data_IF_454518599566
#
_entry.id   IF_454518599566
#
_cell.length_a   1.000
_cell.length_b   1.000
_cell.length_c   1.000
_cell.angle_alpha   90.00
_cell.angle_beta   90.00
_cell.angle_gamma   90.00
#
_symmetry.space_group_name_H-M   'P 1'
#
loop_
_entity.id
_entity.type
_entity.pdbx_description
1 polymer ?
#
# COMPACT_ATOMS: atom_id res chain seq x y z
N UNK A 1 -18.96 39.32 -3.04
CA UNK A 1 -17.58 39.02 -4.30
C UNK A 1 -17.12 37.69 -3.95
N UNK A 2 -16.50 37.26 -2.58
CA UNK A 2 -16.17 35.72 -1.88
C UNK A 2 -16.94 34.57 -2.42
N UNK A 3 -18.10 34.69 -2.31
CA UNK A 3 -19.04 33.68 -1.70
C UNK A 3 -19.82 33.65 -3.66
N UNK A 4 -20.09 34.60 -4.15
CA UNK A 4 -19.86 34.41 -5.92
C UNK A 4 -19.24 33.68 -6.46
N UNK A 5 -17.76 34.34 -6.42
CA UNK A 5 -16.54 33.30 -7.01
C UNK A 5 -16.65 31.92 -6.84
N UNK A 6 -16.96 31.55 -5.23
CA UNK A 6 -17.17 30.24 -4.66
C UNK A 6 -17.74 29.45 -5.66
N UNK A 7 -19.37 30.01 -5.48
CA UNK A 7 -20.38 29.10 -6.20
C UNK A 7 -20.50 29.24 -7.97
N UNK A 8 -19.45 29.98 -8.53
CA UNK A 8 -18.79 29.52 -9.69
C UNK A 8 -17.95 28.81 -9.65
N UNK A 9 -16.80 28.86 -8.96
CA UNK A 9 -16.07 27.65 -8.73
C UNK A 9 -16.47 26.14 -8.56
N UNK A 10 -17.72 26.23 -7.69
CA UNK A 10 -18.29 25.18 -7.58
C UNK A 10 -19.12 24.29 -8.20
N UNK A 11 -19.72 25.20 -9.52
CA UNK A 11 -20.69 25.22 -10.72
C UNK A 11 -19.29 24.31 -11.93
N UNK A 12 -18.63 25.32 -12.07
CA UNK A 12 -17.34 25.03 -13.16
C UNK A 12 -16.89 23.34 -12.85
N UNK A 13 -16.90 22.91 -12.02
CA UNK A 13 -16.17 22.06 -10.73
C UNK A 13 -17.30 20.90 -11.44
N UNK A 14 -18.75 20.98 -11.29
CA UNK A 14 -19.77 20.32 -11.35
C UNK A 14 -19.83 19.94 -12.63
N UNK A 15 -20.02 21.08 -13.31
CA UNK A 15 -19.96 20.59 -15.03
C UNK A 15 -18.60 19.18 -15.53
N UNK A 16 -17.26 19.96 -14.95
CA UNK A 16 -16.22 18.70 -15.16
C UNK A 16 -16.61 17.44 -15.07
N UNK A 17 -16.95 17.27 -13.75
CA UNK A 17 -17.33 16.19 -13.10
C UNK A 17 -18.42 15.21 -14.07
N UNK A 18 -19.30 15.82 -14.09
CA UNK A 18 -20.36 15.91 -15.57
C UNK A 18 -19.94 15.11 -16.89
N UNK A 19 -18.47 16.18 -17.38
CA UNK A 19 -18.15 15.58 -18.71
C UNK A 19 -17.36 14.55 -18.21
N UNK A 20 -16.60 14.55 -17.43
CA UNK A 20 -15.86 13.11 -17.36
C UNK A 20 -16.81 12.10 -17.20
N UNK A 21 -17.76 11.97 -16.61
CA UNK A 21 -18.74 10.91 -16.75
C UNK A 21 -19.22 10.69 -17.89
N UNK A 22 -19.71 11.65 -18.69
CA UNK A 22 -19.92 11.34 -19.93
C UNK A 22 -18.85 11.30 -21.14
N UNK A 23 -18.04 11.41 -20.95
CA UNK A 23 -16.84 10.74 -21.55
C UNK A 23 -16.50 9.31 -21.49
N UNK A 24 -16.91 8.51 -20.28
CA UNK A 24 -16.63 7.52 -19.80
C UNK A 24 -17.42 6.77 -20.69
N UNK A 25 -18.96 7.25 -20.59
CA UNK A 25 -19.89 6.39 -21.45
C UNK A 25 -19.79 6.32 -23.24
N UNK A 26 -19.23 7.49 -23.09
CA UNK A 26 -18.77 7.70 -24.55
C UNK A 26 -17.91 6.69 -24.93
N UNK A 27 -16.75 6.24 -24.81
CA UNK A 27 -15.35 5.71 -24.44
C UNK A 27 -16.20 4.34 -24.26
N UNK A 28 -16.53 3.54 -23.18
CA UNK A 28 -17.59 2.49 -23.23
C UNK A 28 -18.34 2.12 -24.16
N UNK A 29 -19.01 2.86 -25.28
CA UNK A 29 -20.13 2.60 -25.90
C UNK A 29 -19.08 2.71 -27.25
N UNK A 30 -18.32 2.81 -27.37
CA UNK A 30 -17.19 2.63 -28.61
C UNK A 30 -17.33 3.80 -29.19
N UNK A 31 -17.59 5.22 -28.99
CA UNK A 31 -18.22 6.50 -29.84
C UNK A 31 -16.68 7.07 -30.23
N UNK A 32 -15.57 7.08 -29.03
CA UNK A 32 -14.58 7.86 -29.23
C UNK A 32 -13.09 6.85 -29.09
N UNK A 33 -12.26 7.12 -29.94
CA UNK A 33 -10.74 5.98 -29.77
C UNK A 33 -10.06 6.64 -28.32
N UNK A 34 -9.35 5.16 -28.05
CA UNK A 34 -8.77 5.67 -27.00
C UNK A 34 -7.53 6.42 -26.58
N UNK A 35 -6.69 6.86 -27.73
CA UNK A 35 -5.99 7.90 -28.02
C UNK A 35 -6.70 9.51 -27.33
N UNK A 36 -7.56 10.13 -28.13
CA UNK A 36 -8.48 11.26 -28.02
C UNK A 36 -9.38 10.66 -26.56
N UNK A 37 -9.85 9.83 -25.95
CA UNK A 37 -10.03 9.45 -24.44
C UNK A 37 -9.02 10.22 -23.52
N UNK A 38 -8.01 9.58 -23.08
CA UNK A 38 -6.84 9.62 -22.59
C UNK A 38 -6.52 11.25 -22.99
N UNK A 39 -6.68 11.66 -23.79
CA UNK A 39 -6.25 13.23 -23.83
C UNK A 39 -6.89 13.60 -23.11
N UNK A 40 -8.03 13.71 -23.52
CA UNK A 40 -9.82 14.43 -23.07
C UNK A 40 -9.60 14.18 -21.93
N UNK A 41 -9.73 13.10 -20.98
CA UNK A 41 -9.30 12.79 -19.41
C UNK A 41 -8.63 13.55 -19.36
N UNK A 42 -7.12 13.42 -19.19
CA UNK A 42 -5.90 13.90 -19.10
C UNK A 42 -6.01 15.03 -18.18
N UNK A 43 -7.13 16.36 -19.26
CA UNK A 43 -6.78 17.55 -19.19
C UNK A 43 -8.41 18.14 -18.58
N UNK A 44 -9.23 17.02 -18.74
CA UNK A 44 -10.53 17.49 -17.53
C UNK A 44 -9.90 17.11 -15.77
N UNK A 45 -9.59 15.99 -15.66
CA UNK A 45 -8.61 15.67 -14.88
C UNK A 45 -8.09 16.65 -13.91
N UNK A 46 -7.05 17.18 -15.15
CA UNK A 46 -6.07 18.30 -13.94
C UNK A 46 -6.75 19.97 -14.36
N UNK A 47 -8.14 19.93 -14.81
CA UNK A 47 -8.65 21.42 -14.38
C UNK A 47 -9.33 20.96 -13.07
N UNK A 48 -10.14 20.07 -13.42
CA UNK A 48 -10.87 19.54 -11.95
C UNK A 48 -10.40 19.78 -10.80
N UNK A 49 -8.63 18.76 -10.90
CA UNK A 49 -8.06 19.31 -9.64
C UNK A 49 -7.54 20.56 -8.87
N UNK A 50 -7.27 21.59 -10.20
CA UNK A 50 -7.06 22.93 -10.15
C UNK A 50 -8.04 23.85 -9.28
N UNK A 51 -9.42 23.37 -9.69
CA UNK A 51 -10.60 24.25 -9.08
C UNK A 51 -10.59 23.51 -7.70
N UNK A 52 -10.59 22.13 -7.79
CA UNK A 52 -11.25 21.64 -6.04
C UNK A 52 -9.70 22.27 -4.97
N UNK A 53 -8.54 22.63 -5.67
CA UNK A 53 -7.56 23.09 -4.80
C UNK A 53 -8.01 24.66 -4.51
N UNK A 54 -8.83 25.49 -5.81
CA UNK A 54 -9.01 26.86 -5.30
C UNK A 54 -9.91 27.07 -4.39
N UNK A 55 -11.48 25.89 -4.38
CA UNK A 55 -12.34 25.94 -3.26
C UNK A 55 -11.97 25.67 -1.90
N UNK A 56 -10.82 24.91 -1.82
CA UNK A 56 -10.39 23.99 -0.48
C UNK A 56 -9.66 25.60 0.10
N UNK A 57 -8.75 26.33 -0.96
CA UNK A 57 -8.01 27.32 -0.13
C UNK A 57 -9.31 28.46 -0.03
N UNK A 58 -10.07 28.46 -0.83
CA UNK A 58 -10.99 29.56 -0.37
C UNK A 58 -11.76 29.45 0.99
N UNK A 59 -11.87 28.62 1.65
CA UNK A 59 -12.47 27.45 2.48
C UNK A 59 -11.64 27.86 3.77
N UNK A 60 -10.64 28.11 4.01
CA UNK A 60 -9.83 27.82 5.12
C UNK A 60 -9.34 29.43 5.09
N UNK A 61 -9.58 29.90 6.38
CA UNK A 61 -9.37 31.20 7.23
C UNK A 61 -7.99 31.87 7.40
N UNK A 62 -7.52 32.15 6.63
CA UNK A 62 -5.90 32.72 6.59
C UNK A 62 -5.53 33.57 8.48
N UNK A 63 -5.31 32.70 9.23
CA UNK A 63 -4.93 33.15 10.64
C UNK A 63 -3.66 33.69 10.38
N UNK A 64 -3.21 35.01 10.11
CA UNK A 64 -1.95 35.65 10.57
C UNK A 64 -1.66 36.33 12.20
N UNK A 65 -1.08 35.21 12.60
CA UNK A 65 -0.82 35.02 14.05
C UNK A 65 1.08 35.78 14.18
N UNK A 66 1.50 37.04 14.76
CA UNK A 66 2.90 37.24 14.70
C UNK A 66 3.24 36.48 16.18
N UNK A 67 4.73 35.96 15.98
CA UNK A 67 4.99 35.19 16.43
C UNK A 67 6.04 35.86 17.27
N UNK A 68 5.74 35.26 18.88
CA UNK A 68 6.37 36.00 19.95
C UNK A 68 7.63 35.32 20.44
N UNK A 69 8.73 35.52 20.36
CA UNK A 69 10.10 34.38 20.73
C UNK A 69 10.61 33.61 21.82
N UNK A 70 9.16 33.41 22.61
CA UNK A 70 9.44 32.42 24.17
C UNK A 70 9.15 31.72 23.98
N UNK A 71 9.60 30.29 23.46
CA UNK A 71 10.41 29.40 23.51
C UNK A 71 11.78 28.92 22.83
N UNK A 72 12.64 29.06 22.54
CA UNK A 72 13.82 29.04 21.80
C UNK A 72 14.78 28.16 22.28
N UNK A 73 14.33 27.25 23.26
CA UNK A 73 15.06 26.41 24.66
C UNK A 73 15.08 24.79 24.09
N UNK A 74 14.23 25.22 23.27
CA UNK A 74 14.41 23.19 22.50
C UNK A 74 14.39 23.13 21.41
N UNK A 75 14.89 24.18 20.37
CA UNK A 75 15.20 23.82 19.17
C UNK A 75 16.87 23.67 19.07
N UNK A 76 17.57 24.20 19.70
CA UNK A 76 19.31 23.71 20.20
C UNK A 76 19.60 22.41 20.11
N UNK A 77 18.68 21.39 21.24
CA UNK A 77 18.96 20.32 21.15
C UNK A 77 18.79 19.45 19.84
N UNK A 78 17.96 19.85 19.22
CA UNK A 78 17.93 18.89 17.84
C UNK A 78 18.61 18.86 17.15
N UNK A 79 18.95 20.48 17.02
CA UNK A 79 20.11 20.33 15.68
C UNK A 79 21.61 20.29 16.27
N UNK A 80 22.10 20.30 17.30
CA UNK A 80 23.22 19.22 17.73
C UNK A 80 23.03 18.18 17.53
N UNK A 81 22.07 17.20 17.42
CA UNK A 81 22.08 15.76 17.62
C UNK A 81 21.86 15.40 15.92
N UNK A 82 21.08 16.44 15.13
CA UNK A 82 21.24 16.02 14.00
C UNK A 82 22.74 16.16 13.22
N UNK A 83 23.39 17.74 13.68
CA UNK A 83 24.66 17.58 12.92
C UNK A 83 25.94 16.38 13.20
N UNK A 84 25.38 15.87 14.49
CA UNK A 84 26.35 14.65 15.43
C UNK A 84 25.98 13.23 14.44
N UNK A 85 25.04 13.13 13.66
CA UNK A 85 24.41 12.03 12.52
C UNK A 85 25.18 12.63 11.17
N UNK A 86 25.61 13.88 10.94
CA UNK A 86 25.61 14.04 9.20
C UNK A 86 26.94 13.97 8.75
N UNK A 87 28.05 13.44 9.78
CA UNK A 87 29.50 13.35 9.33
C UNK A 87 29.97 11.37 9.34
N UNK A 88 29.10 10.82 9.08
CA UNK A 88 29.23 8.98 9.18
C UNK A 88 28.77 8.75 7.79
N UNK A 89 28.52 9.55 6.88
CA UNK A 89 27.82 9.18 5.60
C UNK A 89 28.81 9.33 4.32
N UNK A 90 30.06 9.61 4.62
CA UNK A 90 30.89 9.89 3.32
C UNK A 90 31.93 8.71 3.00
N UNK A 91 31.55 7.55 3.29
CA UNK A 91 32.32 5.82 3.50
C UNK A 91 31.49 5.00 3.38
N UNK A 92 31.24 5.12 2.10
CA UNK A 92 29.92 4.05 1.42
C UNK A 92 30.13 4.07 -0.03
N UNK A 93 31.58 4.20 -0.16
CA UNK A 93 31.55 4.37 -2.55
C UNK A 93 31.59 2.67 -2.18
N UNK A 94 30.60 2.30 -3.50
CA UNK A 94 31.32 1.01 -3.51
C UNK A 94 29.61 -0.10 -3.32
N UNK A 95 29.01 -0.96 -4.72
CA UNK A 95 29.24 -0.76 -6.26
C UNK A 95 28.16 -0.43 -6.77
N UNK A 96 28.55 0.33 -8.31
CA UNK A 96 27.84 -0.25 -9.62
C UNK A 96 27.72 -1.19 -9.68
N UNK A 97 26.52 -1.96 -9.79
CA UNK A 97 26.48 -3.32 -10.62
C UNK A 97 25.12 -3.08 -11.31
N UNK A 98 25.43 -2.22 -12.49
CA UNK A 98 25.90 -3.18 -14.04
C UNK A 98 24.07 -4.06 -14.41
N UNK A 99 23.31 -2.96 -15.16
CA UNK A 99 22.17 -3.25 -16.08
C UNK A 99 21.59 -1.80 -15.98
N UNK A 100 22.16 -0.91 -16.81
CA UNK A 100 21.55 0.66 -17.54
C UNK A 100 20.88 -0.21 -18.30
N UNK A 101 19.65 -0.45 -18.27
CA UNK A 101 18.26 -0.30 -19.67
C UNK A 101 19.29 0.96 -20.40
N UNK A 102 20.30 0.87 -21.04
CA UNK A 102 20.35 2.18 -22.21
C UNK A 102 18.94 2.10 -23.23
N UNK A 103 18.53 3.76 -23.16
CA UNK A 103 17.35 4.12 -23.85
C UNK A 103 15.86 3.86 -23.31
N UNK A 104 15.93 4.96 -22.87
CA UNK A 104 13.84 5.08 -22.98
C UNK A 104 13.66 6.30 -21.11
N UNK A 105 12.93 7.08 -21.40
CA UNK A 105 12.19 7.52 -19.58
C UNK A 105 11.55 6.43 -19.19
N UNK A 106 12.17 6.70 -17.84
CA UNK A 106 11.38 5.30 -16.31
C UNK A 106 9.85 5.93 -16.99
N UNK A 107 9.16 4.77 -17.73
CA UNK A 107 7.77 4.89 -17.74
C UNK A 107 7.39 4.93 -16.69
N UNK A 108 6.04 5.31 -16.08
CA UNK A 108 5.26 5.26 -14.80
C UNK A 108 4.58 3.78 -14.69
N UNK A 109 4.95 2.96 -15.05
CA UNK A 109 4.37 1.23 -15.20
C UNK A 109 5.44 0.24 -15.13
N UNK A 110 7.04 0.31 -15.18
CA UNK A 110 8.01 -0.74 -15.46
C UNK A 110 7.14 -1.64 -14.07
N UNK A 111 7.08 -2.92 -13.72
CA UNK A 111 7.11 -3.78 -13.33
C UNK A 111 8.01 -3.28 -11.51
N UNK A 112 9.36 -3.47 -12.19
CA UNK A 112 10.16 -2.77 -10.54
C UNK A 112 9.88 -1.37 -10.35
N UNK A 113 9.63 -0.01 -10.87
CA UNK A 113 9.24 0.82 -10.40
C UNK A 113 7.77 0.56 -9.80
N UNK A 114 7.00 -0.21 -9.98
CA UNK A 114 5.64 -0.45 -9.35
C UNK A 114 5.77 -1.03 -7.92
N UNK A 115 7.07 -2.16 -8.17
CA UNK A 115 7.15 -2.88 -7.08
C UNK A 115 7.87 -1.77 -5.76
N UNK A 116 8.82 -0.80 -5.98
CA UNK A 116 9.72 -0.06 -5.31
C UNK A 116 8.25 0.80 -4.67
N UNK A 117 7.44 1.37 -5.68
CA UNK A 117 6.47 2.13 -4.73
C UNK A 117 5.27 1.25 -3.93
N UNK A 118 4.86 0.28 -4.23
CA UNK A 118 4.01 -0.61 -3.15
C UNK A 118 4.94 -0.92 -2.06
N UNK A 119 6.00 -1.44 -1.47
CA UNK A 119 6.79 -1.57 -0.75
C UNK A 119 6.85 -0.39 -0.14
N UNK A 120 7.44 0.73 -0.22
CA UNK A 120 7.41 2.04 0.64
C UNK A 120 5.99 3.22 0.84
N UNK A 121 4.93 2.49 -0.55
CA UNK A 121 3.55 2.85 -0.22
C UNK A 121 2.78 2.17 0.80
N UNK A 122 2.39 1.01 0.66
CA UNK A 122 1.45 -0.44 0.49
C UNK A 122 1.27 -0.54 1.76
N UNK A 123 1.94 -0.19 2.61
CA UNK A 123 1.91 -0.79 4.01
C UNK A 123 1.29 0.42 5.38
N UNK A 124 1.22 1.44 4.51
CA UNK A 124 0.77 2.88 5.00
C UNK A 124 -0.55 3.39 4.21
N UNK A 125 -0.74 2.66 3.12
CA UNK A 125 -1.99 3.19 2.34
C UNK A 125 -2.32 2.02 1.64
N UNK A 126 -3.07 0.93 2.14
CA UNK A 126 -3.55 -0.13 1.68
C UNK A 126 -3.83 -0.34 0.73
N UNK A 127 -4.82 0.63 0.13
CA UNK A 127 -5.80 0.99 -0.67
C UNK A 127 -4.31 1.13 -2.34
N UNK A 128 -3.41 1.88 -1.53
CA UNK A 128 -2.19 2.51 -2.29
C UNK A 128 -1.97 0.89 -2.97
N UNK A 129 -1.40 0.16 -1.92
CA UNK A 129 -0.44 -1.09 -2.31
C UNK A 129 -1.21 -1.90 -3.01
N UNK A 130 -2.66 -2.33 -2.57
CA UNK A 130 -3.66 -2.80 -3.45
C UNK A 130 -3.99 -2.71 -5.01
N UNK A 131 -3.89 -1.53 -5.57
CA UNK A 131 -3.63 -0.89 -6.95
C UNK A 131 -2.19 -1.38 -7.49
N UNK A 132 -0.89 -1.18 -6.70
CA UNK A 132 0.00 -1.02 -7.23
C UNK A 132 0.82 -2.50 -7.23
N UNK A 133 -0.10 -3.67 -5.95
CA UNK A 133 0.56 -4.87 -6.51
C UNK A 133 -0.51 -5.53 -8.03
N UNK A 134 -1.33 -5.11 -7.87
CA UNK A 134 -2.75 -5.43 -9.02
C UNK A 134 -1.84 -5.43 -10.47
N UNK A 135 -1.36 -3.93 -10.52
CA UNK A 135 -0.60 -4.25 -11.66
C UNK A 135 0.85 -4.55 -11.80
N UNK A 136 1.14 -4.98 -10.95
CA UNK A 136 2.25 -6.10 -11.16
C UNK A 136 1.56 -7.38 -11.70
N UNK A 137 0.72 -7.86 -10.89
CA UNK A 137 0.16 -8.92 -11.47
C UNK A 137 -0.68 -9.45 -12.92
N UNK A 138 -0.95 -8.06 -12.97
CA UNK A 138 -1.74 -7.57 -14.43
C UNK A 138 -0.43 -7.76 -15.24
N UNK A 139 0.55 -7.61 -15.26
CA UNK A 139 1.84 -8.01 -16.24
C UNK A 139 2.56 -9.00 -15.90
N UNK A 140 2.55 -9.44 -14.80
CA UNK A 140 3.53 -10.72 -14.38
C UNK A 140 2.33 -11.36 -13.23
N UNK A 141 1.04 -12.37 -13.76
CA UNK A 141 0.95 -12.84 -13.19
C UNK A 141 0.80 -13.99 -12.14
N UNK A 142 2.49 -14.53 -12.17
CA UNK A 142 3.05 -15.23 -11.10
C UNK A 142 3.92 -14.50 -10.48
N UNK A 143 3.94 -13.55 -10.53
CA UNK A 143 5.05 -12.56 -9.38
C UNK A 143 5.05 -12.98 -7.85
N UNK A 144 5.35 -13.87 -7.54
CA UNK A 144 5.38 -14.10 -5.79
C UNK A 144 5.53 -13.05 -4.60
N UNK A 145 5.98 -12.10 -4.97
CA UNK A 145 6.16 -10.88 -3.87
C UNK A 145 5.07 -10.42 -4.21
N UNK A 146 4.40 -9.79 -5.48
CA UNK A 146 3.22 -9.19 -5.81
C UNK A 146 2.15 -10.06 -5.22
N UNK A 147 1.86 -11.71 -5.70
CA UNK A 147 0.95 -12.27 -4.80
C UNK A 147 0.98 -11.95 -3.40
N UNK A 148 2.43 -12.45 -2.48
CA UNK A 148 2.39 -12.21 -1.27
C UNK A 148 1.92 -11.27 -1.14
N UNK A 149 1.95 -9.93 -1.09
CA UNK A 149 1.72 -8.93 -0.53
C UNK A 149 0.53 -8.23 -0.79
N UNK A 150 -0.05 -8.82 -1.80
CA UNK A 150 -0.98 -7.93 -2.51
C UNK A 150 -2.35 -9.04 -1.62
N UNK A 151 -1.90 -10.21 -1.37
CA UNK A 151 -2.71 -11.01 -0.42
C UNK A 151 -2.55 -10.89 0.94
N UNK A 152 -1.90 -10.06 1.39
CA UNK A 152 -1.60 -9.84 2.60
C UNK A 152 -2.64 -8.90 3.03
N UNK A 153 -2.09 -7.63 1.93
CA UNK A 153 -3.05 -6.27 1.88
C UNK A 153 -4.46 -6.84 2.16
N UNK A 154 -4.79 -7.93 1.26
CA UNK A 154 -6.40 -8.32 0.98
C UNK A 154 -7.05 -8.71 2.16
N UNK A 155 -6.12 -10.01 2.91
CA UNK A 155 -6.47 -10.07 4.24
C UNK A 155 -6.49 -8.89 5.77
N UNK A 156 -5.66 -7.84 5.26
CA UNK A 156 -5.61 -6.97 6.23
C UNK A 156 -7.10 -6.14 6.06
N UNK A 157 -7.26 -5.94 4.65
CA UNK A 157 -8.35 -5.10 4.60
C UNK A 157 -9.33 -5.68 5.01
N UNK A 158 -10.04 -6.93 5.53
CA UNK A 158 -10.86 -7.41 5.73
C UNK A 158 -11.30 -7.43 6.96
N UNK A 159 -10.58 -6.78 7.59
CA UNK A 159 -11.20 -6.28 9.08
C UNK A 159 -11.29 -4.68 9.27
N UNK A 160 -11.41 -3.94 7.45
CA UNK A 160 -12.12 -2.65 7.64
C UNK A 160 -13.51 -2.84 7.19
N UNK A 161 -13.65 -4.15 6.82
CA UNK A 161 -14.85 -4.02 6.11
C UNK A 161 -16.28 -4.26 7.30
N UNK A 162 -17.17 -3.33 7.19
CA UNK A 162 -18.44 -3.37 7.75
C UNK A 162 -19.36 -4.46 7.27
N UNK A 163 -18.95 -4.79 6.60
CA UNK A 163 -20.08 -6.28 5.79
C UNK A 163 -19.38 -7.60 6.40
N UNK A 164 -19.92 -8.27 7.10
CA UNK A 164 -19.76 -9.54 7.18
C UNK A 164 -19.23 -10.62 6.16
N UNK A 165 -20.03 -10.65 5.07
CA UNK A 165 -19.75 -11.06 4.01
C UNK A 165 -18.93 -10.98 3.26
N UNK A 166 -19.16 -9.57 2.92
CA UNK A 166 -17.58 -8.81 2.11
C UNK A 166 -16.75 -9.26 3.10
N UNK A 167 -16.18 -9.29 3.84
CA UNK A 167 -14.87 -9.41 5.00
C UNK A 167 -14.45 -10.45 4.39
N UNK A 168 -15.28 -11.73 4.81
CA UNK A 168 -15.09 -13.48 4.68
C UNK A 168 -14.67 -13.42 3.54
N UNK A 169 -15.16 -12.80 2.09
CA UNK A 169 -14.95 -13.02 0.98
C UNK A 169 -14.01 -12.21 0.48
N UNK A 170 -12.94 -11.30 1.17
CA UNK A 170 -12.07 -10.18 0.89
C UNK A 170 -10.88 -11.60 1.84
N UNK A 171 -10.52 -12.50 3.12
CA UNK A 171 -10.30 -12.54 3.72
C UNK A 171 -10.13 -14.10 3.09
N UNK A 172 -10.56 -14.67 2.24
CA UNK A 172 -10.43 -15.83 1.35
C UNK A 172 -10.54 -15.71 0.36
N UNK A 173 -10.13 -14.86 -0.54
CA UNK A 173 -8.92 -14.18 -1.86
C UNK A 173 -7.74 -13.94 -1.21
N UNK A 174 -8.07 -13.16 -0.08
CA UNK A 174 -6.18 -12.75 0.03
C UNK A 174 -5.61 -14.20 0.89
N UNK A 175 -6.18 -15.38 1.23
CA UNK A 175 -5.57 -16.81 1.38
C UNK A 175 -5.57 -17.13 0.31
N UNK A 176 -6.31 -17.07 -0.98
CA UNK A 176 -6.02 -17.68 -2.47
C UNK A 176 -4.79 -17.31 -2.94
N UNK A 177 -4.48 -15.96 -2.87
CA UNK A 177 -3.05 -15.50 -2.91
C UNK A 177 -1.83 -15.64 -2.89
N UNK A 178 -1.96 -15.53 -0.86
CA UNK A 178 -0.62 -16.01 -0.25
C UNK A 178 -0.31 -17.24 -0.75
N UNK A 179 -1.76 -18.71 -0.76
CA UNK A 179 -1.44 -20.41 -1.25
C UNK A 179 -0.79 -19.85 -2.32
N UNK A 180 -1.11 -19.11 -3.36
CA UNK A 180 -1.00 -19.38 -4.67
C UNK A 180 0.89 -19.33 -4.77
N UNK A 181 0.97 -18.09 -4.34
CA UNK A 181 2.79 -17.78 -4.14
C UNK A 181 3.56 -18.93 -3.15
N UNK A 182 2.98 -19.73 -2.44
CA UNK A 182 3.88 -21.23 -1.77
C UNK A 182 3.04 -22.35 -2.62
N UNK A 183 2.77 -22.26 -3.88
CA UNK A 183 2.58 -23.19 -4.72
C UNK A 183 4.13 -23.26 -6.05
N UNK A 184 3.83 -21.61 -5.85
CA UNK A 184 5.17 -21.27 -7.33
C UNK A 184 6.57 -21.30 -6.61
N UNK A 185 6.52 -20.83 -4.81
CA UNK A 185 7.78 -20.91 -4.12
C UNK A 185 7.45 -21.60 -2.62
N UNK A 186 7.79 -22.62 -2.72
CA UNK A 186 7.57 -23.47 -1.29
C UNK A 186 8.10 -23.20 -0.11
N UNK A 187 9.46 -22.11 -0.46
CA UNK A 187 10.55 -21.42 0.37
C UNK A 187 10.05 -20.06 0.61
N UNK A 188 8.88 -19.28 -0.33
CA UNK A 188 9.10 -17.63 -0.17
C UNK A 188 8.39 -17.24 1.40
N UNK A 189 9.61 -16.95 2.21
CA UNK A 189 9.45 -17.04 3.11
C UNK A 189 8.20 -15.52 3.90
N UNK A 190 8.04 -14.71 3.31
CA UNK A 190 7.00 -13.86 3.68
C UNK A 190 5.36 -14.75 3.78
N UNK A 191 5.38 -15.30 2.43
CA UNK A 191 4.04 -15.75 2.29
C UNK A 191 3.72 -17.05 3.60
N UNK A 192 4.79 -17.89 4.33
CA UNK A 192 4.17 -18.58 5.23
C UNK A 192 4.20 -17.77 6.34
N UNK A 193 5.15 -16.84 6.37
CA UNK A 193 4.65 -15.89 7.50
C UNK A 193 2.57 -15.17 7.98
N UNK A 194 2.76 -14.56 6.40
CA UNK A 194 1.48 -13.92 6.26
C UNK A 194 0.42 -15.56 6.55
N UNK A 195 0.67 -16.44 6.43
CA UNK A 195 -0.54 -17.27 6.06
C UNK A 195 -0.24 -17.91 7.64
N UNK A 196 0.67 -18.04 8.35
CA UNK A 196 0.78 -18.53 9.84
C UNK A 196 0.17 -17.73 10.71
N UNK A 197 0.18 -16.03 10.27
CA UNK A 197 -0.79 -14.97 10.80
C UNK A 197 -2.01 -15.34 10.80
N UNK A 198 -2.55 -15.25 9.32
CA UNK A 198 -3.71 -15.71 8.69
C UNK A 198 -4.87 -16.45 9.52
N UNK A 199 -4.14 -17.46 9.70
CA UNK A 199 -4.63 -18.95 9.96
C UNK A 199 -4.93 -18.74 11.42
N UNK A 200 -4.12 -18.11 12.24
CA UNK A 200 -3.91 -17.82 13.89
C UNK A 200 -5.06 -16.45 13.93
N UNK A 201 -4.63 -15.71 13.43
CA UNK A 201 -5.16 -14.55 14.17
C UNK A 201 -6.96 -14.03 13.47
N UNK A 202 -7.06 -14.80 12.28
CA UNK A 202 -8.40 -14.35 11.11
C UNK A 202 -9.13 -15.33 11.10
N UNK A 203 -8.67 -16.67 11.38
CA UNK A 203 -9.22 -17.78 11.06
C UNK A 203 -9.42 -18.53 12.40
N UNK A 204 -8.88 -18.25 13.33
CA UNK A 204 -9.28 -19.13 14.63
C UNK A 204 -8.38 -20.65 14.44
N UNK A 205 -7.61 -20.88 13.37
CA UNK A 205 -7.01 -22.25 12.93
C UNK A 205 -5.16 -22.59 13.27
N UNK A 206 -5.01 -22.81 15.08
CA UNK A 206 -3.93 -23.01 15.15
C UNK A 206 -3.46 -24.03 14.51
N UNK A 207 -3.86 -24.81 13.99
CA UNK A 207 -3.37 -26.48 13.66
C UNK A 207 -3.21 -26.02 12.34
N UNK A 208 -3.34 -25.36 10.88
CA UNK A 208 -3.49 -24.84 10.00
C UNK A 208 -1.82 -23.43 10.15
N UNK A 209 -2.21 -22.82 11.26
CA UNK A 209 -1.40 -21.81 11.23
C UNK A 209 0.42 -22.18 11.84
N UNK A 210 0.75 -23.26 12.33
CA UNK A 210 1.64 -23.98 13.14
C UNK A 210 3.01 -24.02 11.78
N UNK A 211 2.52 -25.50 11.11
CA UNK A 211 3.85 -25.58 9.84
C UNK A 211 3.96 -24.51 8.97
N UNK A 212 3.04 -23.25 9.36
CA UNK A 212 3.22 -22.02 8.23
C UNK A 212 4.67 -21.31 9.03
N UNK A 213 4.02 -20.84 10.46
CA UNK A 213 4.79 -20.29 10.95
C UNK A 213 6.49 -21.06 11.20
N UNK A 214 6.25 -22.15 11.78
CA UNK A 214 7.76 -22.82 11.46
C UNK A 214 8.53 -22.53 9.76
N UNK A 215 7.86 -22.99 8.68
CA UNK A 215 8.64 -22.69 7.55
C UNK A 215 9.33 -21.09 7.51
N UNK A 216 8.02 -19.95 8.16
CA UNK A 216 8.99 -18.57 8.30
C UNK A 216 9.78 -18.60 9.48
N UNK A 217 10.00 -19.04 10.48
CA UNK A 217 11.21 -19.40 11.34
C UNK A 217 12.59 -19.82 10.52
N UNK A 218 12.14 -20.85 9.69
CA UNK A 218 12.84 -21.87 9.10
C UNK A 218 14.22 -20.69 7.93
N UNK A 219 13.32 -20.29 7.30
CA UNK A 219 14.10 -19.20 6.40
C UNK A 219 15.12 -18.15 7.02
N UNK A 220 14.83 -18.46 8.06
CA UNK A 220 15.98 -17.26 8.85
C UNK A 220 15.93 -16.04 8.96
N UNK A 221 14.33 -15.26 9.17
CA UNK A 221 13.97 -13.91 9.18
C UNK A 221 15.22 -13.03 9.70
N UNK A 222 14.94 -11.39 9.45
CA UNK A 222 15.87 -10.79 10.13
C UNK A 222 15.27 -10.71 11.62
N UNK A 223 16.60 -10.61 12.97
CA UNK A 223 16.22 -10.33 13.84
C UNK A 223 15.31 -10.00 14.42
N UNK A 224 15.06 -8.58 14.15
CA UNK A 224 13.77 -7.84 14.37
C UNK A 224 12.92 -8.74 14.43
N UNK A 225 12.19 -9.17 12.92
CA UNK A 225 11.06 -9.83 12.40
C UNK A 225 11.08 -11.06 13.14
N UNK A 226 12.16 -12.10 13.40
CA UNK A 226 12.71 -13.02 13.66
C UNK A 226 11.86 -13.42 15.53
N UNK A 227 12.02 -12.51 16.25
CA UNK A 227 11.84 -11.93 17.43
C UNK A 227 10.33 -11.89 17.72
N UNK A 228 9.49 -11.25 16.82
CA UNK A 228 8.13 -10.83 16.36
C UNK A 228 7.05 -12.33 16.33
N UNK A 229 7.92 -13.11 15.23
CA UNK A 229 7.73 -14.35 14.72
C UNK A 229 7.59 -15.26 15.84
N UNK A 230 8.93 -15.46 16.33
CA UNK A 230 9.33 -16.67 17.70
C UNK A 230 7.99 -15.96 18.58
N UNK A 231 7.50 -15.32 19.32
CA UNK A 231 6.39 -15.09 20.28
C UNK A 231 5.11 -15.26 19.45
N UNK A 232 5.00 -15.36 18.28
CA UNK A 232 3.71 -15.78 17.91
C UNK A 232 3.60 -17.47 17.56
N UNK A 233 4.66 -17.82 17.16
CA UNK A 233 4.90 -18.96 17.31
C UNK A 233 4.82 -20.11 18.66
N UNK A 234 4.95 -19.56 19.87
CA UNK A 234 4.80 -19.91 20.80
C UNK A 234 3.41 -20.10 21.70
N UNK A 235 2.33 -18.92 21.04
CA UNK A 235 0.96 -18.72 21.18
C UNK A 235 0.49 -19.83 20.41
N UNK A 236 0.78 -19.99 19.30
CA UNK A 236 0.57 -21.20 18.46
C UNK A 236 0.62 -22.58 18.98
N UNK A 237 1.52 -23.04 19.24
CA UNK A 237 1.85 -23.84 19.96
C UNK A 237 1.35 -24.35 20.94
N UNK A 238 1.10 -23.85 22.24
CA UNK A 238 0.24 -23.31 23.41
C UNK A 238 -1.47 -23.78 22.81
N UNK A 239 -1.99 -22.73 21.78
CA UNK A 239 -2.94 -23.01 21.55
C UNK A 239 -3.87 -24.60 20.60
N UNK A 240 -2.69 -25.09 20.01
CA UNK A 240 -2.42 -26.52 19.47
C UNK A 240 -2.22 -27.47 20.50
N UNK A 241 -1.93 -27.34 21.29
CA UNK A 241 -1.73 -28.35 22.54
C UNK A 241 -2.85 -28.49 23.68
N UNK A 242 -3.44 -26.98 23.66
CA UNK A 242 -5.39 -26.96 24.73
C UNK A 242 -6.22 -27.49 23.33
N UNK A 243 -5.89 -27.77 21.90
CA UNK A 243 -7.25 -28.26 21.61
C UNK A 243 -7.02 -29.72 21.26
N UNK A 244 -5.70 -30.23 21.61
CA UNK A 244 -5.71 -31.59 21.65
C UNK A 244 -5.59 -32.35 22.80
N UNK A 245 -5.75 -31.50 24.00
CA UNK A 245 -6.45 -32.07 25.11
C UNK A 245 -8.03 -32.05 25.89
N UNK A 246 -8.60 -31.38 25.00
CA UNK A 246 -9.91 -30.81 24.65
C UNK A 246 -10.69 -32.01 23.93
N UNK A 247 -10.02 -33.14 22.63
CA UNK A 247 -10.57 -33.54 22.27
C UNK A 247 -10.08 -35.16 23.27
N UNK A 248 -11.42 -35.97 23.21
CA UNK A 248 -10.97 -37.23 23.73
C UNK A 248 -11.16 -38.32 22.62
#
# INVERSE_FOLDING_TARGET
MRENRLAQLEEERDFLLSSLSDLEHEFSAGDIDEGDYLSLRDSYTARAAALIREITAAGVPQATARMSWKPFAWGILVVIIALAAGVTIARTTGERLSGQGMNGPIEDGSVSSLLVQARSQGMSNISTGLDLYSRVLAIEPENIEALTYFGWLTVLSSSQEDDTAVAVDRLQNGLLLLRQATIIDDGYPDAHCFLGITFFRFLDDAQAAQPEMRACLEANPPAAVASMVTGLSDQIDAAVMESSTLSP
#
